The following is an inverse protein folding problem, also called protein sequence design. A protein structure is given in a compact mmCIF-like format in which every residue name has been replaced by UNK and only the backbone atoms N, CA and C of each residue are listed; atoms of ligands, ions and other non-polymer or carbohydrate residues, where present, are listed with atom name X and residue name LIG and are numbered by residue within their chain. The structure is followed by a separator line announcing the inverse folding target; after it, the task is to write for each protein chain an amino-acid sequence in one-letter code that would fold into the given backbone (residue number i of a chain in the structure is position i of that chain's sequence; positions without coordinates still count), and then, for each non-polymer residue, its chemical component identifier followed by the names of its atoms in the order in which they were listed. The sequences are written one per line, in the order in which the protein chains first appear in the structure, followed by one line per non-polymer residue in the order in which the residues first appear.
data_IF_553093001474
#
_entry.id   IF_553093001474
#
_cell.length_a   1.000
_cell.length_b   1.000
_cell.length_c   1.000
_cell.angle_alpha   90.00
_cell.angle_beta   90.00
_cell.angle_gamma   90.00
#
_symmetry.space_group_name_H-M   'P 1'
#
loop_
_entity.id
_entity.type
_entity.pdbx_description
1 polymer ?
#
# COMPACT_ATOMS: atom_id res chain seq x y z
N UNK A 1 -33.11 -5.80 24.11
CA UNK A 1 -31.91 -6.44 24.19
C UNK A 1 -31.05 -5.94 23.17
N UNK A 2 -30.09 -5.66 23.20
CA UNK A 2 -29.40 -5.99 22.01
C UNK A 2 -28.02 -6.02 22.39
N UNK A 3 -27.20 -7.11 22.06
CA UNK A 3 -26.07 -7.42 22.17
C UNK A 3 -25.10 -6.69 20.97
N UNK A 4 -24.73 -5.96 21.49
CA UNK A 4 -23.25 -5.37 21.02
C UNK A 4 -21.98 -6.36 21.04
N UNK A 5 -21.19 -6.78 19.73
CA UNK A 5 -20.94 -7.50 19.68
C UNK A 5 -19.09 -6.59 19.68
N UNK A 6 -18.60 -6.61 20.31
CA UNK A 6 -17.27 -5.79 20.41
C UNK A 6 -16.17 -6.67 19.99
N UNK A 7 -16.39 -6.19 18.65
CA UNK A 7 -15.39 -6.32 17.27
C UNK A 7 -13.61 -5.79 17.92
N UNK A 8 -13.05 -6.61 18.75
CA UNK A 8 -11.96 -6.01 19.04
C UNK A 8 -10.83 -7.30 18.50
N UNK A 9 -10.40 -6.54 17.51
CA UNK A 9 -9.34 -7.31 16.18
C UNK A 9 -7.87 -7.86 17.39
N UNK A 10 -7.62 -9.18 17.46
CA UNK A 10 -6.45 -9.57 18.40
C UNK A 10 -5.23 -9.82 17.55
N UNK A 11 -4.03 -9.30 17.17
CA UNK A 11 -3.43 -9.68 16.64
C UNK A 11 -1.70 -10.44 17.86
N UNK A 12 -1.40 -11.58 17.12
CA UNK A 12 -0.29 -12.33 18.35
C UNK A 12 0.79 -12.07 17.42
N UNK A 13 1.82 -11.86 18.38
CA UNK A 13 3.07 -11.33 17.77
C UNK A 13 4.04 -12.69 18.12
N UNK A 14 5.06 -13.00 17.40
CA UNK A 14 5.91 -13.78 17.58
C UNK A 14 7.52 -13.12 17.11
N UNK A 15 8.20 -12.58 18.32
CA UNK A 15 9.45 -11.67 17.81
C UNK A 15 10.50 -12.52 17.35
N UNK A 16 11.75 -11.80 16.51
CA UNK A 16 12.99 -11.77 16.25
C UNK A 16 13.70 -10.35 16.40
N UNK A 17 14.11 -9.86 16.99
CA UNK A 17 15.51 -8.80 17.64
C UNK A 17 15.86 -7.91 16.44
N UNK A 18 16.09 -7.06 17.31
CA UNK A 18 16.58 -5.34 17.61
C UNK A 18 17.43 -4.69 16.40
N UNK A 19 16.93 -3.76 15.48
CA UNK A 19 17.79 -2.46 15.45
C UNK A 19 16.81 -1.77 13.88
N UNK A 20 15.98 -0.91 14.28
CA UNK A 20 15.52 0.15 13.34
C UNK A 20 16.07 1.50 14.08
N UNK A 21 16.47 2.27 13.51
CA UNK A 21 17.60 3.69 13.41
C UNK A 21 16.65 4.87 14.09
N UNK A 22 17.38 5.37 14.85
CA UNK A 22 16.84 6.82 15.39
C UNK A 22 16.59 7.93 14.12
N UNK A 23 15.72 8.57 13.92
CA UNK A 23 15.65 9.65 13.04
C UNK A 23 13.56 9.91 12.81
N UNK A 24 13.25 8.89 13.08
CA UNK A 24 11.75 8.99 13.80
C UNK A 24 11.09 9.06 15.12
N UNK A 25 10.18 9.49 15.74
CA UNK A 25 9.72 9.36 17.24
C UNK A 25 8.62 8.70 16.59
N UNK A 26 9.08 7.41 17.65
CA UNK A 26 8.12 6.44 17.33
C UNK A 26 7.53 6.74 18.41
N UNK A 27 5.50 6.82 17.97
CA UNK A 27 4.50 6.86 18.95
C UNK A 27 4.09 5.71 19.15
N UNK A 28 3.05 5.69 20.32
CA UNK A 28 2.63 4.23 20.88
C UNK A 28 1.30 3.74 19.69
N UNK A 29 1.21 2.85 19.39
CA UNK A 29 0.90 2.35 17.95
C UNK A 29 -1.01 2.90 18.35
N UNK A 30 -1.56 2.28 19.56
CA UNK A 30 -2.63 2.79 19.79
C UNK A 30 -3.17 4.03 20.02
N UNK A 31 -2.17 5.22 20.21
CA UNK A 31 -2.67 7.11 20.63
C UNK A 31 -3.11 7.20 19.51
N UNK A 32 -2.45 6.88 17.70
CA UNK A 32 -2.95 7.38 16.97
C UNK A 32 -4.08 6.76 16.05
N UNK A 33 -4.42 5.23 16.77
CA UNK A 33 -5.98 5.05 16.37
C UNK A 33 -6.60 5.27 17.26
N UNK A 34 -6.61 5.68 18.85
CA UNK A 34 -7.82 6.46 19.24
C UNK A 34 -8.25 7.84 18.97
N UNK A 35 -9.57 7.70 18.53
CA UNK A 35 -10.24 8.54 17.64
C UNK A 35 -10.07 7.95 16.06
N UNK A 36 -9.23 7.59 15.67
CA UNK A 36 -9.50 6.69 14.51
C UNK A 36 -11.04 6.21 14.09
N UNK A 37 -11.80 6.00 13.53
CA UNK A 37 -13.01 5.48 13.26
C UNK A 37 -12.54 4.23 12.05
N UNK A 38 -11.49 4.75 11.22
CA UNK A 38 -11.62 3.79 10.09
C UNK A 38 -11.19 2.45 10.13
N UNK A 39 -11.02 1.30 9.25
CA UNK A 39 -11.08 0.23 9.60
C UNK A 39 -9.60 0.07 8.53
N UNK A 40 -8.72 -0.19 9.71
CA UNK A 40 -7.29 -0.70 8.84
C UNK A 40 -7.27 -1.97 8.50
N UNK A 41 -6.60 -1.77 7.02
CA UNK A 41 -6.56 -3.10 6.34
C UNK A 41 -5.09 -3.36 6.19
N UNK A 42 -4.76 -4.63 5.92
CA UNK A 42 -3.13 -4.98 5.73
C UNK A 42 -2.88 -4.50 4.22
N UNK A 43 -1.73 -3.80 4.04
CA UNK A 43 -1.07 -3.25 2.93
C UNK A 43 -0.64 -4.98 2.49
N UNK A 44 0.26 -5.09 3.25
CA UNK A 44 1.48 -6.26 3.01
C UNK A 44 2.61 -6.01 3.97
N UNK A 45 3.53 -7.44 4.18
CA UNK A 45 4.24 -7.24 5.52
C UNK A 45 5.84 -7.39 4.76
N UNK A 46 6.88 -6.92 4.81
CA UNK A 46 8.32 -7.32 4.60
C UNK A 46 9.25 -7.25 5.92
N UNK A 47 10.37 -8.02 5.83
CA UNK A 47 10.98 -8.00 7.05
C UNK A 47 10.51 -7.60 8.14
N UNK A 48 9.57 -8.12 8.77
CA UNK A 48 9.11 -8.19 10.15
C UNK A 48 8.18 -6.83 10.48
N UNK A 49 8.41 -5.67 9.34
CA UNK A 49 7.14 -4.52 9.39
C UNK A 49 6.07 -4.78 8.32
N UNK A 50 4.72 -4.36 9.31
CA UNK A 50 3.68 -4.43 8.33
C UNK A 50 3.51 -2.79 7.70
N UNK A 51 2.52 -3.08 6.41
CA UNK A 51 2.17 -2.02 6.29
C UNK A 51 0.17 -2.02 6.34
N UNK A 52 -0.23 -0.62 6.73
CA UNK A 52 -1.57 -0.76 6.66
C UNK A 52 -1.88 0.53 6.47
N UNK A 53 -3.47 0.33 5.85
CA UNK A 53 -3.82 1.29 4.75
C UNK A 53 -5.48 0.92 5.45
N UNK A 54 -6.15 2.39 5.09
CA UNK A 54 -7.55 2.43 4.92
C UNK A 54 -8.07 2.69 3.64
N UNK A 55 -8.88 1.45 3.46
CA UNK A 55 -9.59 1.67 1.78
C UNK A 55 -10.55 1.82 1.86
N UNK A 56 -11.28 2.72 2.89
CA UNK A 56 -12.73 3.35 3.11
C UNK A 56 -11.98 4.84 2.66
N UNK A 57 -10.73 5.44 2.82
CA UNK A 57 -10.74 6.77 2.74
C UNK A 57 -9.66 7.20 1.96
N UNK A 58 -10.24 6.74 0.44
CA UNK A 58 -9.07 7.17 -1.15
C UNK A 58 -8.72 8.12 -1.20
N UNK A 59 -9.52 9.28 -0.92
CA UNK A 59 -9.01 10.78 -1.25
C UNK A 59 -7.82 11.44 -0.43
N UNK A 60 -7.88 10.73 1.17
CA UNK A 60 -6.71 10.90 1.94
C UNK A 60 -6.79 9.54 3.23
N UNK A 61 -5.69 8.79 2.16
CA UNK A 61 -5.37 7.27 2.92
C UNK A 61 -4.26 7.59 3.94
N UNK A 62 -4.79 7.32 5.05
CA UNK A 62 -4.34 6.89 6.39
C UNK A 62 -3.52 6.02 6.10
N UNK A 63 -2.14 5.67 6.69
CA UNK A 63 -1.20 5.14 5.64
C UNK A 63 0.10 4.72 6.88
N UNK A 64 -0.17 3.44 7.47
CA UNK A 64 0.96 3.14 8.07
C UNK A 64 1.84 2.38 7.97
N UNK A 65 2.89 2.07 8.87
CA UNK A 65 3.90 1.63 8.73
C UNK A 65 4.36 1.45 9.99
N UNK A 66 4.80 0.19 10.54
CA UNK A 66 4.76 -0.47 12.15
C UNK A 66 5.51 -1.46 12.41
N UNK A 67 6.53 -1.84 13.36
CA UNK A 67 6.82 -3.33 13.52
C UNK A 67 6.38 -3.38 14.63
N UNK A 68 5.09 -4.57 14.74
CA UNK A 68 4.31 -5.09 16.07
C UNK A 68 5.22 -5.19 16.88
N UNK A 69 6.21 -6.07 16.52
CA UNK A 69 7.21 -6.96 17.81
C UNK A 69 7.84 -5.96 18.79
N UNK A 70 8.01 -4.84 18.58
CA UNK A 70 8.87 -3.23 19.16
C UNK A 70 7.95 -2.22 19.19
N UNK A 71 6.28 -3.11 18.81
CA UNK A 71 4.54 -1.83 19.43
C UNK A 71 5.20 -0.54 18.79
N UNK A 72 5.57 -0.13 17.55
CA UNK A 72 5.55 1.10 16.92
C UNK A 72 5.08 1.03 15.61
N UNK A 73 4.79 2.01 15.33
CA UNK A 73 3.71 2.27 14.09
C UNK A 73 4.17 4.14 13.92
N UNK A 74 4.11 4.24 12.65
CA UNK A 74 4.97 5.44 12.24
C UNK A 74 3.74 5.83 11.04
N UNK A 75 3.04 6.84 11.29
CA UNK A 75 1.53 7.72 10.19
C UNK A 75 2.70 7.77 9.12
N UNK A 76 2.65 7.77 7.63
CA UNK A 76 2.97 8.61 6.18
C UNK A 76 2.45 9.91 6.01
N UNK A 77 3.03 10.34 5.51
CA UNK A 77 2.34 11.61 4.95
C UNK A 77 1.54 11.57 3.63
N UNK A 78 0.51 12.25 3.96
CA UNK A 78 -0.63 12.04 3.00
C UNK A 78 -0.09 12.26 1.90
N UNK A 79 -0.67 11.40 0.65
CA UNK A 79 -0.21 11.49 -0.23
C UNK A 79 -1.31 12.54 -1.13
N UNK A 80 -1.05 13.02 -2.47
CA UNK A 80 -1.65 13.99 -3.16
C UNK A 80 -2.91 13.79 -3.41
N UNK A 81 -3.83 14.51 -3.17
CA UNK A 81 -5.35 13.97 -3.46
C UNK A 81 -5.32 14.24 -4.96
N UNK A 82 -6.49 12.95 -5.53
CA UNK A 82 -6.52 12.74 -6.96
C UNK A 82 -7.52 14.37 -7.51
N UNK A 83 -7.28 14.40 -8.37
CA UNK A 83 -8.03 15.55 -9.19
C UNK A 83 -9.83 15.44 -9.70
N UNK A 84 -9.82 14.28 -9.52
CA UNK A 84 -10.97 13.92 -10.07
C UNK A 84 -11.99 12.73 -8.71
N UNK A 85 -12.85 13.13 -8.56
CA UNK A 85 -13.96 12.63 -7.40
C UNK A 85 -13.73 10.81 -7.47
N UNK A 86 -14.27 10.07 -8.46
CA UNK A 86 -13.90 9.09 -8.62
C UNK A 86 -12.85 8.37 -8.95
N UNK A 87 -11.80 7.37 -8.06
CA UNK A 87 -10.65 6.78 -8.40
C UNK A 87 -10.71 5.37 -7.34
N UNK A 88 -10.40 4.74 -7.73
CA UNK A 88 -9.61 3.36 -6.98
C UNK A 88 -8.28 3.07 -6.44
N UNK A 89 -7.83 3.40 -6.10
CA UNK A 89 -6.38 3.07 -5.41
C UNK A 89 -5.95 1.24 -5.07
N UNK A 90 -5.10 1.22 -5.22
CA UNK A 90 -4.18 -0.19 -5.03
C UNK A 90 -3.19 0.47 -4.48
N UNK A 91 -2.60 -0.07 -3.52
CA UNK A 91 -1.35 -0.14 -2.50
C UNK A 91 -0.74 -1.56 -2.35
N UNK A 92 0.60 -1.15 -2.65
CA UNK A 92 1.99 -2.21 -2.02
C UNK A 92 2.73 -1.83 -1.07
N UNK A 93 3.76 -2.56 -0.54
CA UNK A 93 4.69 -2.64 0.29
C UNK A 93 5.98 -3.61 -0.02
N UNK A 94 7.42 -3.34 0.63
CA UNK A 94 8.15 -4.07 0.03
C UNK A 94 9.56 -3.15 0.48
N UNK A 95 10.86 -4.01 0.26
CA UNK A 95 11.67 -3.33 0.62
C UNK A 95 12.84 -3.33 -0.67
N UNK A 96 13.35 -2.54 -1.01
CA UNK A 96 14.77 -2.09 -2.04
C UNK A 96 15.60 -3.41 -1.88
N UNK A 97 15.67 -4.19 -2.60
CA UNK A 97 16.85 -5.31 -2.00
C UNK A 97 18.09 -5.26 -1.63
N UNK A 98 18.69 -4.25 -2.24
CA UNK A 98 20.06 -3.96 -2.18
C UNK A 98 20.45 -2.39 -1.01
N UNK A 99 19.35 -2.14 -0.79
CA UNK A 99 19.43 -0.60 -0.10
C UNK A 99 18.68 -0.91 1.46
N UNK A 100 17.48 -1.99 1.53
CA UNK A 100 16.76 -2.44 2.65
C UNK A 100 15.59 -1.24 2.75
N UNK A 101 15.71 0.27 2.10
CA UNK A 101 15.15 1.02 1.85
C UNK A 101 13.55 0.23 1.49
N UNK A 102 12.78 0.77 3.02
CA UNK A 102 11.05 0.38 2.08
C UNK A 102 9.98 1.30 1.89
N UNK A 103 9.91 1.33 0.71
CA UNK A 103 9.13 1.77 -0.05
C UNK A 103 7.47 1.19 0.07
N UNK A 104 6.25 1.98 0.20
CA UNK A 104 5.41 1.69 -0.14
C UNK A 104 4.72 2.88 -1.77
N UNK A 105 4.16 1.35 -2.18
CA UNK A 105 3.78 2.27 -3.61
C UNK A 105 2.03 2.27 -3.79
N UNK A 106 1.94 3.82 -4.13
CA UNK A 106 0.19 3.61 -4.69
C UNK A 106 0.15 3.87 -6.12
N UNK A 107 -1.24 3.18 -6.45
CA UNK A 107 -1.43 3.16 -7.85
C UNK A 107 -2.88 3.58 -7.87
N UNK A 108 -2.89 4.61 -8.63
CA UNK A 108 -4.08 5.42 -8.33
C UNK A 108 -4.92 5.33 -10.03
N UNK A 109 -5.88 4.84 -9.98
CA UNK A 109 -7.06 4.40 -11.58
C UNK A 109 -8.27 5.24 -11.71
N UNK A 110 -8.10 6.61 -12.31
CA UNK A 110 -9.35 7.65 -12.32
C UNK A 110 -10.04 6.71 -12.92
N UNK A 111 -11.45 7.00 -12.70
CA UNK A 111 -12.84 6.26 -13.05
C UNK A 111 -13.48 7.25 -13.45
N UNK A 112 -14.41 6.92 -14.89
CA UNK A 112 -15.62 7.79 -14.92
C UNK A 112 -16.32 6.60 -15.26
N UNK A 113 -17.80 6.78 -15.02
CA UNK A 113 -18.97 6.04 -15.12
C UNK A 113 -18.85 4.43 -15.49
N UNK A 114 -17.91 4.04 -14.07
CA UNK A 114 -17.67 2.82 -13.49
C UNK A 114 -16.22 1.98 -14.40
N UNK A 115 -15.98 3.13 -15.04
CA UNK A 115 -14.30 2.80 -16.18
C UNK A 115 -13.54 3.19 -16.05
N UNK A 116 -12.21 2.48 -16.04
CA UNK A 116 -10.86 3.04 -15.89
C UNK A 116 -10.66 3.73 -16.84
N UNK A 117 -10.13 5.19 -17.20
CA UNK A 117 -10.37 6.11 -18.19
C UNK A 117 -8.76 6.39 -18.95
N UNK A 118 -7.72 6.65 -17.85
CA UNK A 118 -6.43 6.79 -17.69
C UNK A 118 -5.54 5.82 -17.51
N UNK A 119 -4.88 5.30 -18.80
CA UNK A 119 -3.81 4.32 -18.74
C UNK A 119 -2.36 5.30 -19.34
N UNK A 120 -1.56 5.45 -18.18
CA UNK A 120 -1.67 4.36 -17.14
C UNK A 120 -2.04 4.95 -15.79
N UNK A 121 -2.94 4.24 -14.79
CA UNK A 121 -2.98 4.75 -13.46
C UNK A 121 -1.26 5.68 -13.09
N UNK A 122 -2.35 6.69 -12.13
CA UNK A 122 -0.95 7.46 -11.67
C UNK A 122 -0.26 6.47 -10.72
N UNK A 123 0.73 6.73 -10.86
CA UNK A 123 1.63 5.68 -9.60
C UNK A 123 2.51 6.32 -9.05
N UNK A 124 2.82 6.42 -7.64
CA UNK A 124 3.42 7.54 -6.65
C UNK A 124 4.09 5.96 -5.83
N UNK A 125 5.36 6.45 -5.40
CA UNK A 125 6.24 5.99 -4.17
C UNK A 125 6.38 6.66 -3.21
N UNK A 126 6.64 6.32 -2.17
CA UNK A 126 6.62 6.87 -0.16
C UNK A 126 8.59 5.87 -0.17
N UNK A 127 9.46 6.46 0.00
CA UNK A 127 10.56 5.66 0.49
C UNK A 127 10.79 5.97 2.22
N UNK A 128 11.13 5.35 2.52
CA UNK A 128 11.65 5.44 3.89
C UNK A 128 11.89 6.88 4.55
N UNK A 129 11.69 7.78 5.34
CA UNK A 129 12.46 8.91 5.57
C UNK A 129 11.97 10.04 4.38
N UNK A 130 11.23 10.06 3.70
CA UNK A 130 11.18 10.81 2.50
C UNK A 130 9.83 11.64 3.34
N UNK A 131 10.44 13.24 3.12
CA UNK A 131 9.16 13.85 3.25
C UNK A 131 7.49 14.18 2.24
N UNK A 132 7.73 13.60 1.28
CA UNK A 132 6.49 13.23 0.43
C UNK A 132 7.05 12.05 -0.18
N UNK A 133 5.64 12.31 -0.76
CA UNK A 133 5.51 10.76 -1.91
C UNK A 133 6.00 11.26 -3.36
N UNK A 134 6.80 10.83 -3.99
CA UNK A 134 7.07 11.19 -5.53
C UNK A 134 6.31 10.34 -6.62
N UNK A 135 5.94 11.27 -7.63
CA UNK A 135 4.93 10.32 -8.66
C UNK A 135 6.30 10.12 -9.74
N UNK A 136 5.95 8.27 -10.31
CA UNK A 136 7.00 8.05 -11.08
C UNK A 136 5.79 7.17 -12.63
N UNK A 137 4.71 7.86 -12.95
CA UNK A 137 3.52 7.54 -13.62
C UNK A 137 4.12 7.73 -15.17
N UNK A 138 5.28 8.13 -15.33
CA UNK A 138 5.98 8.59 -16.51
C UNK A 138 6.95 7.07 -16.95
N UNK A 139 7.45 6.59 -15.76
CA UNK A 139 8.28 5.27 -15.77
C UNK A 139 8.29 3.72 -16.10
N UNK A 140 7.02 3.76 -16.71
CA UNK A 140 6.22 2.54 -17.38
C UNK A 140 5.59 1.85 -16.31
N UNK A 141 3.89 2.10 -16.44
CA UNK A 141 2.82 1.70 -15.70
C UNK A 141 2.72 0.44 -16.12
N UNK A 142 1.71 -0.36 -14.91
CA UNK A 142 1.37 -1.40 -15.02
C UNK A 142 0.74 -1.77 -16.06
N UNK A 143 1.12 -2.73 -17.28
CA UNK A 143 0.25 -3.63 -18.44
C UNK A 143 -1.15 -4.64 -18.01
N UNK A 144 -2.01 -3.58 -17.40
CA UNK A 144 -3.18 -4.12 -16.96
C UNK A 144 -3.88 -3.19 -15.65
N UNK A 145 -4.80 -4.19 -15.34
CA UNK A 145 -5.93 -3.39 -14.55
C UNK A 145 -5.52 -4.42 -12.85
N UNK A 146 -5.32 -3.76 -12.32
CA UNK A 146 -5.14 -4.48 -10.82
C UNK A 146 -6.29 -4.52 -10.26
N UNK A 147 -6.62 -5.67 -9.72
CA UNK A 147 -8.23 -6.01 -9.12
C UNK A 147 -8.24 -5.37 -7.72
N UNK A 148 -8.83 -4.26 -7.13
CA UNK A 148 -9.17 -3.89 -6.11
C UNK A 148 -9.25 -4.56 -5.44
N UNK A 149 -8.92 -3.98 -3.49
CA UNK A 149 -8.93 -4.83 -2.21
C UNK A 149 -8.02 -6.09 -2.86
N UNK A 150 -7.53 -6.70 -3.99
CA UNK A 150 -6.42 -7.70 -3.79
C UNK A 150 -5.12 -7.69 -2.93
N UNK A 151 -4.81 -8.78 -1.89
CA UNK A 151 -4.05 -9.13 -1.73
C UNK A 151 -2.66 -9.07 -2.22
N UNK A 152 -1.66 -8.50 -2.14
CA UNK A 152 -0.22 -8.17 -2.31
C UNK A 152 0.67 -9.50 -2.00
N UNK A 153 2.09 -10.00 -2.49
CA UNK A 153 2.75 -10.52 -2.28
C UNK A 153 4.37 -9.57 -2.56
N UNK A 154 5.04 -9.58 -1.33
CA UNK A 154 6.25 -8.85 -1.93
C UNK A 154 7.14 -10.24 -1.59
N UNK A 155 7.85 -10.18 -3.11
CA UNK A 155 9.02 -11.60 -3.18
C UNK A 155 10.08 -11.30 -3.93
N UNK A 156 11.22 -11.58 -3.77
CA UNK A 156 12.74 -11.38 -4.74
C UNK A 156 12.61 -10.03 -5.09
N UNK A 157 12.57 -8.71 -4.29
CA UNK A 157 12.48 -7.48 -4.46
C UNK A 157 11.57 -6.97 -5.30
N UNK A 158 10.25 -7.65 -5.42
CA UNK A 158 9.28 -7.03 -6.43
C UNK A 158 8.16 -7.27 -5.23
N UNK A 159 6.94 -6.35 -5.93
CA UNK A 159 5.69 -6.74 -5.21
C UNK A 159 4.82 -7.15 -5.92
N UNK A 160 3.87 -7.76 -6.03
CA UNK A 160 3.04 -8.67 -6.70
C UNK A 160 1.63 -8.54 -6.49
N UNK A 161 0.68 -8.47 -8.01
CA UNK A 161 -0.83 -8.47 -7.44
C UNK A 161 -1.70 -9.20 -8.70
N UNK A 162 -2.65 -9.54 -8.26
CA UNK A 162 -3.65 -9.92 -9.07
C UNK A 162 -3.91 -8.96 -9.88
N UNK A 163 -4.25 -8.86 -11.37
CA UNK A 163 -4.62 -8.18 -12.43
C UNK A 163 -5.19 -8.48 -13.37
N UNK A 164 -5.63 -8.42 -14.66
CA UNK A 164 -6.46 -8.38 -15.45
C UNK A 164 -5.77 -7.41 -16.64
N UNK A 165 -5.33 -8.82 -17.33
CA UNK A 165 -5.17 -8.12 -18.78
C UNK A 165 -5.61 -7.94 -20.09
N UNK A 166 -5.68 -7.58 -20.83
CA UNK A 166 -6.19 -7.90 -22.15
C UNK A 166 -5.78 -8.42 -23.12
N UNK A 167 -6.04 -9.48 -23.97
CA UNK A 167 -5.52 -10.31 -25.03
C UNK A 167 -5.54 -9.56 -25.95
N UNK A 168 -4.31 -9.91 -26.94
CA UNK A 168 -4.65 -9.32 -28.34
C UNK A 168 -5.73 -9.54 -29.20
N UNK A 169 -5.92 -11.01 -28.98
CA UNK A 169 -7.76 -11.02 -29.03
C UNK A 169 -8.62 -10.44 -28.10
N UNK A 170 -9.95 -10.59 -28.80
CA UNK A 170 -11.06 -10.19 -27.87
C UNK A 170 -11.52 -10.93 -26.34
N UNK A 171 -11.43 -10.51 -25.23
CA UNK A 171 -10.89 -11.40 -24.20
C UNK A 171 -10.36 -10.57 -22.75
N UNK A 172 -10.31 -10.64 -21.76
CA UNK A 172 -9.89 -10.70 -20.62
C UNK A 172 -8.86 -11.82 -20.29
N UNK A 173 -7.87 -11.75 -19.35
CA UNK A 173 -7.34 -13.02 -18.60
C UNK A 173 -6.61 -12.42 -17.22
N UNK A 174 -6.70 -13.16 -16.14
CA UNK A 174 -6.35 -13.35 -14.89
C UNK A 174 -4.73 -13.00 -15.68
N UNK A 175 -4.18 -12.11 -15.13
CA UNK A 175 -2.55 -11.75 -14.82
C UNK A 175 -2.08 -11.38 -13.27
N UNK A 176 -0.35 -11.85 -13.19
CA UNK A 176 0.35 -11.80 -12.00
C UNK A 176 0.73 -10.07 -12.33
N UNK A 177 0.65 -8.98 -12.07
CA UNK A 177 1.64 -7.87 -12.19
C UNK A 177 1.88 -7.42 -10.88
N UNK A 178 3.63 -7.39 -11.26
CA UNK A 178 5.16 -6.87 -10.42
C UNK A 178 5.61 -5.52 -11.09
N UNK A 179 5.75 -4.94 -9.60
CA UNK A 179 6.44 -3.90 -9.52
C UNK A 179 8.46 -4.17 -8.57
N UNK A 180 8.89 -4.00 -9.72
CA UNK A 180 10.10 -4.06 -8.85
C UNK A 180 10.65 -2.81 -8.40
N UNK A 181 11.05 -3.17 -6.92
CA UNK A 181 11.27 -2.16 -6.21
C UNK A 181 12.87 -1.73 -6.42
N UNK A 182 13.85 -2.45 -6.69
CA UNK A 182 15.20 -1.67 -6.58
C UNK A 182 15.28 -1.15 -7.93
N UNK A 183 14.54 -1.38 -9.32
CA UNK A 183 14.39 -0.29 -10.29
C UNK A 183 13.53 0.55 -10.65
N UNK A 184 12.41 0.71 -10.12
CA UNK A 184 11.38 1.25 -9.75
C UNK A 184 10.14 1.12 -11.16
N UNK A 185 10.38 -0.10 -11.89
CA UNK A 185 9.87 -0.85 -12.83
C UNK A 185 8.82 -1.87 -12.62
N UNK A 186 7.58 -2.31 -13.35
CA UNK A 186 6.77 -3.11 -13.75
C UNK A 186 7.29 -3.84 -14.93
N UNK A 187 7.19 -5.10 -13.69
CA UNK A 187 7.46 -6.46 -14.71
C UNK A 187 6.41 -7.17 -15.48
#
# INVERSE_FOLDING_TARGET
MEVYLDTKEHYLLCSDDEKIGLGDEFLEPFKYLNGYEGRLSMVGACNGLICLGDPCFMDEPHIFVGNPSIRKLVALPIPSKPQRPQHAVVFGFGAHPTTYEYKVIRIVYLMRNGYVFQIPPKTEVYTQGAASWRDITSGRPPQGLLMFASPQAFVNGAVHWIGIAKKRTRGRYNSIVSFDIGVGRIL
#
